data_IF_740803618924
#
_entry.id   IF_740803618924
#
_cell.length_a   1.000
_cell.length_b   1.000
_cell.length_c   1.000
_cell.angle_alpha   90.00
_cell.angle_beta   90.00
_cell.angle_gamma   90.00
#
_symmetry.space_group_name_H-M   'P 1'
#
loop_
_entity.id
_entity.type
_entity.pdbx_description
1 polymer ?
#
# COMPACT_ATOMS: atom_id res chain seq x y z
N UNK A 1 -49.86 13.00 14.78
CA UNK A 1 -48.66 11.53 14.28
C UNK A 1 -47.60 12.45 13.54
N UNK A 2 -47.82 13.67 12.62
CA UNK A 2 -47.14 14.93 12.03
C UNK A 2 -45.55 14.95 12.54
N UNK A 3 -45.34 14.92 13.94
CA UNK A 3 -44.18 16.31 14.26
C UNK A 3 -43.20 15.26 14.04
N UNK A 4 -42.94 14.02 14.70
CA UNK A 4 -42.05 13.12 14.58
C UNK A 4 -41.13 13.00 13.08
N UNK A 5 -41.97 13.12 12.01
CA UNK A 5 -41.20 12.37 10.25
C UNK A 5 -41.00 14.29 10.31
N UNK A 6 -40.55 15.27 10.87
CA UNK A 6 -39.75 16.47 10.56
C UNK A 6 -38.85 16.44 10.97
N UNK A 7 -38.60 16.03 12.23
CA UNK A 7 -37.51 15.76 12.92
C UNK A 7 -36.59 15.32 12.76
N UNK A 8 -37.31 13.57 11.80
CA UNK A 8 -36.19 12.59 11.33
C UNK A 8 -35.97 13.27 10.04
N UNK A 9 -36.71 13.95 9.45
CA UNK A 9 -36.26 14.48 8.14
C UNK A 9 -35.35 15.61 8.22
N UNK A 10 -35.26 16.46 9.04
CA UNK A 10 -33.74 17.64 9.95
C UNK A 10 -32.93 16.97 10.03
N UNK A 11 -32.92 15.72 11.26
CA UNK A 11 -31.92 15.08 11.01
C UNK A 11 -31.07 14.04 9.69
N UNK A 12 -31.84 13.96 9.10
CA UNK A 12 -31.58 12.93 7.85
C UNK A 12 -31.45 14.18 6.70
N UNK A 13 -31.52 15.34 6.54
CA UNK A 13 -30.56 16.11 6.07
C UNK A 13 -29.54 17.08 6.86
N UNK A 14 -29.24 17.57 8.18
CA UNK A 14 -28.38 17.10 8.63
C UNK A 14 -26.78 16.18 8.14
N UNK A 15 -27.75 15.01 8.42
CA UNK A 15 -26.43 14.31 8.21
C UNK A 15 -25.72 14.19 6.89
N UNK A 16 -27.02 14.29 5.77
CA UNK A 16 -26.74 13.88 4.29
C UNK A 16 -25.15 15.70 4.27
N UNK A 17 -25.56 16.91 4.78
CA UNK A 17 -25.06 17.74 5.09
C UNK A 17 -23.73 17.73 5.43
N UNK A 18 -23.59 17.04 6.23
CA UNK A 18 -22.05 16.23 6.98
C UNK A 18 -21.58 15.70 6.40
N UNK A 19 -22.24 14.92 5.72
CA UNK A 19 -21.55 13.72 4.68
C UNK A 19 -21.20 14.46 3.47
N UNK A 20 -21.67 15.28 3.14
CA UNK A 20 -21.59 15.92 1.67
C UNK A 20 -20.16 16.81 1.82
N UNK A 21 -19.87 17.21 2.92
CA UNK A 21 -18.68 18.54 4.02
C UNK A 21 -17.57 17.03 4.03
N UNK A 22 -18.07 16.34 4.47
CA UNK A 22 -16.62 15.16 4.79
C UNK A 22 -16.43 14.94 2.69
N UNK A 23 -17.29 14.26 2.12
CA UNK A 23 -17.37 13.80 0.62
C UNK A 23 -16.13 15.40 -0.14
N UNK A 24 -16.39 16.35 0.61
CA UNK A 24 -15.50 17.43 -0.28
C UNK A 24 -14.26 17.70 0.49
N UNK A 25 -13.95 17.65 1.65
CA UNK A 25 -12.95 17.25 2.23
C UNK A 25 -11.76 16.46 1.58
N UNK A 26 -12.68 15.12 1.64
CA UNK A 26 -11.58 14.03 0.89
C UNK A 26 -11.26 14.61 -0.48
N UNK A 27 -12.47 14.86 -1.09
CA UNK A 27 -12.00 15.62 -3.06
C UNK A 27 -10.84 16.47 -2.91
N UNK A 28 -10.45 17.61 -1.94
CA UNK A 28 -9.95 18.75 -1.72
C UNK A 28 -8.57 18.03 -1.84
N UNK A 29 -8.43 17.21 -0.78
CA UNK A 29 -7.00 16.82 0.01
C UNK A 29 -6.64 15.65 -1.58
N UNK A 30 -7.50 15.02 -1.82
CA UNK A 30 -6.62 14.39 -3.13
C UNK A 30 -6.18 15.51 -4.29
N UNK A 31 -7.16 16.22 -4.81
CA UNK A 31 -6.74 16.93 -5.81
C UNK A 31 -5.46 18.08 -5.45
N UNK A 32 -4.37 18.12 -4.50
CA UNK A 32 -3.74 18.85 -4.22
C UNK A 32 -2.44 18.66 -4.68
N UNK A 33 -1.86 19.43 -5.42
CA UNK A 33 -0.68 19.07 -6.28
C UNK A 33 0.09 18.51 -5.60
N UNK A 34 0.65 17.72 -6.24
CA UNK A 34 1.59 16.72 -5.38
C UNK A 34 3.32 16.64 -5.96
N UNK A 35 4.52 16.74 -5.39
CA UNK A 35 5.70 16.67 -5.76
C UNK A 35 5.50 15.27 -5.66
N UNK A 36 6.39 14.53 -6.42
CA UNK A 36 7.85 13.86 -6.20
C UNK A 36 7.87 13.25 -4.54
N UNK A 37 7.84 12.36 -3.87
CA UNK A 37 8.52 12.19 -2.86
C UNK A 37 8.74 10.38 -2.64
N UNK A 38 10.27 10.41 -1.69
CA UNK A 38 10.81 9.65 -1.90
C UNK A 38 11.31 9.62 -0.23
N UNK A 39 11.08 8.51 0.96
CA UNK A 39 10.74 8.13 1.63
C UNK A 39 12.11 6.86 1.61
N UNK A 40 12.78 7.41 2.90
CA UNK A 40 14.11 6.41 3.06
C UNK A 40 13.23 5.98 4.57
N UNK A 41 12.78 4.64 4.78
CA UNK A 41 12.50 4.14 5.99
C UNK A 41 13.45 3.62 7.06
N UNK A 42 14.02 4.31 8.03
CA UNK A 42 14.84 3.96 9.25
C UNK A 42 13.87 2.72 9.47
N UNK A 43 14.26 1.25 8.96
CA UNK A 43 13.70 -0.43 9.59
C UNK A 43 15.04 -1.08 9.93
N UNK A 44 16.11 -0.47 10.33
CA UNK A 44 17.37 -1.05 11.27
C UNK A 44 18.18 -1.62 10.14
N UNK A 45 18.29 -2.72 10.14
CA UNK A 45 19.44 -3.11 9.03
C UNK A 45 18.43 -3.39 7.63
N UNK A 46 18.96 -3.26 6.49
CA UNK A 46 18.37 -3.72 5.07
C UNK A 46 17.93 -2.29 4.67
N UNK A 47 17.27 -2.63 3.42
CA UNK A 47 16.30 -0.98 2.96
C UNK A 47 15.09 -1.23 3.07
N UNK A 48 14.18 -0.14 2.61
CA UNK A 48 12.82 -0.13 2.36
C UNK A 48 12.65 1.15 1.98
N UNK A 49 12.56 1.44 0.72
CA UNK A 49 12.21 3.02 0.11
C UNK A 49 10.51 2.66 -0.31
N UNK A 50 10.12 4.22 0.24
CA UNK A 50 8.28 4.34 -0.68
C UNK A 50 8.47 5.62 -1.22
N UNK A 51 8.28 5.34 -2.26
CA UNK A 51 8.00 6.54 -3.45
C UNK A 51 6.58 6.86 -3.67
N UNK A 52 6.22 7.79 -3.64
CA UNK A 52 4.91 8.39 -4.34
C UNK A 52 4.93 9.69 -5.43
N UNK A 53 4.30 9.33 -6.65
CA UNK A 53 5.07 10.19 -7.63
C UNK A 53 3.59 11.29 -7.68
N UNK A 54 3.88 12.28 -8.45
CA UNK A 54 2.94 13.75 -8.94
C UNK A 54 1.78 12.91 -8.80
N UNK A 55 1.22 11.42 -9.59
CA UNK A 55 0.30 11.22 -9.87
C UNK A 55 -0.51 10.08 -9.02
N UNK A 56 0.08 9.88 -7.43
CA UNK A 56 -0.39 9.51 -6.36
C UNK A 56 -0.10 7.67 -6.90
N UNK A 57 0.87 7.37 -7.86
CA UNK A 57 0.95 5.87 -7.72
C UNK A 57 2.43 5.67 -6.65
N UNK A 58 2.14 4.88 -5.95
CA UNK A 58 2.72 4.40 -4.82
C UNK A 58 3.42 3.02 -5.08
N UNK A 59 5.17 3.03 -5.01
CA UNK A 59 6.15 2.09 -5.14
C UNK A 59 7.05 1.83 -3.89
N UNK A 60 6.93 0.94 -3.58
CA UNK A 60 7.67 0.27 -2.58
C UNK A 60 9.26 -0.24 -3.09
N UNK A 61 10.15 -0.30 -2.27
CA UNK A 61 11.51 -0.66 -2.81
C UNK A 61 11.89 -1.32 -1.73
N UNK A 62 12.29 -2.78 -1.55
CA UNK A 62 12.52 -3.87 -0.16
C UNK A 62 11.50 -3.42 0.75
N UNK A 63 11.65 -3.91 1.89
CA UNK A 63 10.33 -4.16 2.94
C UNK A 63 11.18 -4.26 4.56
N UNK A 64 12.96 -3.95 4.50
CA UNK A 64 13.32 -4.23 5.79
C UNK A 64 13.33 -6.06 6.30
N UNK A 65 14.02 -5.63 7.69
CA UNK A 65 13.71 -7.55 8.27
C UNK A 65 12.74 -7.63 8.94
N UNK A 66 11.78 -6.49 9.25
CA UNK A 66 10.50 -6.53 10.03
C UNK A 66 9.35 -6.10 9.52
N UNK A 67 8.17 -6.46 10.42
CA UNK A 67 6.79 -5.92 10.28
C UNK A 67 7.12 -3.86 10.43
N UNK A 68 8.31 -3.71 10.61
CA UNK A 68 8.15 -1.69 11.22
C UNK A 68 7.37 -1.03 9.22
N UNK A 69 7.72 -1.63 8.32
CA UNK A 69 7.13 -0.97 7.44
C UNK A 69 5.78 -1.19 7.26
N UNK A 70 4.90 -1.51 7.65
CA UNK A 70 3.58 -1.76 7.62
C UNK A 70 2.99 -0.14 8.53
N UNK A 71 3.98 0.12 9.66
CA UNK A 71 3.66 1.19 10.56
C UNK A 71 4.40 2.41 9.54
N UNK A 72 5.14 2.48 8.96
CA UNK A 72 6.26 3.30 8.13
C UNK A 72 4.73 3.88 6.87
N UNK A 73 4.63 2.83 6.47
CA UNK A 73 3.22 2.78 5.36
C UNK A 73 1.72 3.40 5.96
N UNK A 74 1.68 3.45 7.27
CA UNK A 74 0.30 3.63 7.56
C UNK A 74 0.79 5.51 8.46
N UNK A 75 2.51 5.91 7.99
CA UNK A 75 2.30 7.09 8.08
C UNK A 75 2.31 7.88 7.00
N UNK A 76 3.10 7.30 5.49
CA UNK A 76 2.79 7.89 4.52
C UNK A 76 1.11 7.76 3.80
N UNK A 77 0.96 6.77 3.72
CA UNK A 77 -0.38 6.45 2.95
C UNK A 77 -1.71 6.84 3.59
N UNK A 78 -2.99 7.20 3.11
CA UNK A 78 -4.39 7.15 4.08
C UNK A 78 -4.52 5.90 4.86
N UNK A 79 -4.87 6.12 5.37
CA UNK A 79 -5.77 4.80 6.60
C UNK A 79 -6.44 3.88 5.60
N UNK A 80 -7.13 4.60 5.16
CA UNK A 80 -7.90 3.63 4.08
C UNK A 80 -7.65 3.13 3.09
N UNK A 81 -6.42 3.48 2.31
CA UNK A 81 -5.60 2.87 1.34
C UNK A 81 -5.10 1.83 1.91
N UNK A 82 -5.26 0.90 0.99
CA UNK A 82 -3.97 -0.52 1.04
C UNK A 82 -3.73 -1.14 -0.38
N UNK A 83 -3.63 -0.53 -1.37
CA UNK A 83 -3.23 -1.07 -2.40
C UNK A 83 -1.51 -0.12 -2.90
N UNK A 84 -0.77 -0.87 -3.33
CA UNK A 84 0.55 -0.22 -3.88
C UNK A 84 0.42 -0.61 -5.50
N UNK A 85 1.00 0.36 -6.02
CA UNK A 85 0.97 0.02 -7.46
C UNK A 85 2.30 -0.74 -7.71
N UNK A 86 3.50 -0.94 -7.41
CA UNK A 86 4.16 -1.45 -7.68
C UNK A 86 5.61 -2.06 -6.18
N UNK A 87 5.39 -3.36 -5.96
CA UNK A 87 6.86 -3.51 -5.17
C UNK A 87 7.89 -4.13 -6.19
N UNK A 88 8.92 -3.71 -5.46
CA UNK A 88 10.62 -4.53 -6.16
C UNK A 88 11.04 -4.78 -5.30
N UNK A 89 11.79 -6.02 -5.25
CA UNK A 89 12.50 -7.01 -4.58
C UNK A 89 13.99 -6.60 -5.34
N UNK A 90 14.92 -6.08 -4.22
CA UNK A 90 16.32 -6.28 -5.21
C UNK A 90 16.83 -7.19 -5.13
N UNK A 91 17.05 -8.05 -3.95
CA UNK A 91 17.04 -9.20 -3.58
C UNK A 91 16.98 -9.97 -2.13
N UNK A 92 16.37 -11.79 -2.49
CA UNK A 92 15.90 -11.87 -1.57
C UNK A 92 16.50 -12.58 -0.20
N UNK A 93 16.97 -11.67 0.48
CA UNK A 93 17.75 -11.28 1.68
C UNK A 93 16.66 -11.09 2.59
N UNK A 94 16.95 -11.53 3.86
CA UNK A 94 16.06 -10.99 4.79
C UNK A 94 15.52 -9.86 5.43
N UNK A 95 16.69 -8.88 5.18
CA UNK A 95 16.63 -7.20 5.74
C UNK A 95 16.15 -6.54 4.47
N UNK A 96 15.62 -7.30 3.05
CA UNK A 96 14.66 -6.84 2.58
C UNK A 96 13.78 -7.35 2.02
N UNK A 97 13.56 -8.74 2.27
CA UNK A 97 12.28 -9.28 1.82
C UNK A 97 11.33 -9.42 3.15
N UNK A 98 11.96 -9.88 3.98
CA UNK A 98 10.74 -10.18 5.34
C UNK A 98 9.62 -9.11 6.02
N UNK A 99 10.01 -7.54 5.79
CA UNK A 99 8.73 -6.43 5.61
C UNK A 99 8.31 -7.09 4.74
N UNK A 100 8.19 -7.16 3.17
CA UNK A 100 7.75 -7.63 1.81
C UNK A 100 6.64 -8.65 1.95
N UNK A 101 6.97 -9.64 2.95
CA UNK A 101 6.04 -10.41 3.29
C UNK A 101 5.07 -10.00 4.38
N UNK A 102 5.20 -9.22 5.04
CA UNK A 102 3.86 -8.89 6.29
C UNK A 102 3.20 -7.40 5.01
N UNK A 103 3.71 -6.81 4.24
CA UNK A 103 2.88 -5.85 3.21
C UNK A 103 2.12 -6.83 2.07
N UNK A 104 2.48 -8.24 1.38
CA UNK A 104 1.46 -8.85 0.82
C UNK A 104 0.10 -9.33 1.61
N UNK A 105 0.74 -9.64 2.91
CA UNK A 105 -0.26 -10.21 3.63
C UNK A 105 -1.47 -8.95 4.14
N UNK A 106 -1.27 -7.89 3.67
CA UNK A 106 -2.55 -7.02 4.63
C UNK A 106 -2.43 -5.75 2.90
N UNK A 107 -1.78 -5.47 1.82
CA UNK A 107 -2.09 -4.37 1.41
C UNK A 107 -2.08 -5.22 -0.48
N UNK A 108 -3.17 -5.42 -1.27
CA UNK A 108 -3.28 -5.37 -2.11
C UNK A 108 -1.88 -5.19 -3.40
N UNK A 109 -1.08 -6.00 -3.97
CA UNK A 109 -0.10 -5.37 -5.19
C UNK A 109 -0.06 -5.49 -6.26
N UNK A 110 -0.18 -4.74 -7.28
CA UNK A 110 -0.60 -5.15 -8.65
C UNK A 110 0.28 -5.13 -9.34
N UNK A 111 1.56 -4.60 -9.30
CA UNK A 111 2.84 -4.96 -10.16
C UNK A 111 4.07 -5.44 -8.94
N UNK A 112 4.46 -6.72 -9.73
CA UNK A 112 5.68 -7.01 -8.40
C UNK A 112 7.01 -7.00 -9.34
N UNK A 113 8.04 -6.51 -9.27
CA UNK A 113 9.68 -6.47 -10.15
C UNK A 113 10.27 -7.04 -8.91
N UNK A 114 10.96 -8.33 -9.64
CA UNK A 114 12.26 -8.91 -8.56
C UNK A 114 12.99 -9.97 -9.52
N UNK A 115 14.33 -9.86 -9.08
CA UNK A 115 15.19 -10.55 -9.92
C UNK A 115 14.88 -11.93 -10.31
N UNK A 116 14.38 -12.71 -9.57
CA UNK A 116 14.15 -14.03 -10.11
C UNK A 116 15.45 -14.64 -9.27
N UNK A 117 16.42 -13.96 -8.21
CA UNK A 117 17.04 -14.94 -7.82
C UNK A 117 16.50 -16.22 -6.44
N UNK A 118 16.53 -17.18 -6.39
CA UNK A 118 16.34 -18.42 -5.73
C UNK A 118 17.29 -18.32 -4.32
N UNK A 119 16.36 -18.53 -3.38
CA UNK A 119 16.82 -18.93 -1.82
C UNK A 119 16.75 -20.44 -1.72
N UNK A 120 17.03 -20.97 -0.61
CA UNK A 120 16.56 -22.17 0.28
C UNK A 120 16.18 -21.91 1.39
N UNK A 121 15.04 -20.59 1.75
CA UNK A 121 14.63 -20.61 3.31
C UNK A 121 13.34 -20.26 3.22
N UNK A 122 13.23 -20.36 4.26
CA UNK A 122 12.01 -20.30 4.84
C UNK A 122 10.64 -18.95 4.02
N UNK A 123 11.34 -17.67 4.32
CA UNK A 123 10.91 -16.60 4.16
C UNK A 123 10.41 -16.81 2.33
N UNK A 124 11.53 -17.02 1.44
CA UNK A 124 11.86 -16.84 0.14
C UNK A 124 10.52 -17.81 0.01
N UNK A 125 10.13 -19.56 0.37
CA UNK A 125 8.88 -20.09 0.20
C UNK A 125 7.89 -19.55 0.54
N UNK A 126 7.49 -18.69 1.19
CA UNK A 126 6.15 -17.84 1.73
C UNK A 126 6.27 -17.06 1.11
N UNK A 127 7.50 -16.09 0.28
CA UNK A 127 7.29 -14.97 -0.58
C UNK A 127 6.99 -15.64 -1.97
N UNK A 128 6.77 -16.58 -2.54
CA UNK A 128 6.85 -17.04 -3.76
C UNK A 128 5.27 -17.63 -3.30
N UNK A 129 4.95 -18.36 -2.69
CA UNK A 129 3.45 -18.76 -2.58
C UNK A 129 2.23 -17.59 -2.28
N UNK A 130 3.04 -16.25 -1.46
CA UNK A 130 2.34 -14.78 -1.75
C UNK A 130 2.22 -13.94 -2.84
N UNK A 131 3.25 -14.45 -3.63
CA UNK A 131 3.12 -13.49 -5.05
C UNK A 131 2.58 -14.88 -6.41
N UNK A 132 2.33 -15.58 -5.90
CA UNK A 132 1.26 -16.61 -6.58
C UNK A 132 -0.35 -16.74 -5.91
N UNK A 133 -0.60 -16.16 -4.59
CA UNK A 133 -1.57 -15.75 -4.29
C UNK A 133 -2.24 -14.67 -4.82
N UNK A 134 -1.46 -13.56 -5.10
CA UNK A 134 -1.86 -12.38 -5.37
C UNK A 134 -1.98 -12.27 -6.90
N UNK A 135 -1.13 -13.12 -7.83
CA UNK A 135 -1.70 -13.16 -9.18
C UNK A 135 -2.90 -13.85 -9.37
N UNK A 136 -3.39 -14.82 -8.76
CA UNK A 136 -4.21 -15.64 -8.81
C UNK A 136 -5.81 -15.30 -8.30
N UNK A 137 -5.63 -14.00 -7.19
CA UNK A 137 -6.73 -13.91 -6.65
C UNK A 137 -6.92 -12.08 -6.92
N UNK A 138 -5.73 -11.72 -7.14
CA UNK A 138 -6.10 -10.40 -7.88
C UNK A 138 -5.51 -9.60 -8.68
N UNK A 139 -5.22 -10.71 -9.56
CA UNK A 139 -4.54 -10.19 -10.94
C UNK A 139 -3.21 -9.59 -10.68
N UNK A 140 -2.08 -9.62 -9.72
CA UNK A 140 -0.94 -9.15 -9.93
C UNK A 140 -0.04 -9.36 -11.30
N UNK A 141 0.49 -8.34 -11.55
CA UNK A 141 1.70 -8.66 -12.42
C UNK A 141 3.01 -9.02 -11.91
N UNK A 142 3.42 -10.29 -12.14
CA UNK A 142 4.90 -10.77 -11.96
C UNK A 142 5.89 -10.23 -12.59
N UNK A 143 6.67 -9.58 -12.88
CA UNK A 143 7.98 -9.35 -13.71
C UNK A 143 9.47 -9.44 -12.95
N UNK A 144 10.26 -10.57 -14.00
CA UNK A 144 11.50 -10.87 -13.55
C UNK A 144 12.21 -9.77 -14.14
N UNK A 145 13.19 -8.95 -13.33
CA UNK A 145 14.31 -8.09 -14.27
C UNK A 145 15.38 -8.73 -14.72
N UNK A 146 15.67 -8.69 -16.39
CA UNK A 146 16.80 -9.64 -16.93
C UNK A 146 17.60 -8.57 -16.81
N UNK A 147 19.24 -8.73 -16.65
CA UNK A 147 20.44 -7.74 -17.01
C UNK A 147 20.33 -7.63 -18.35
N UNK A 148 21.01 -6.20 -18.82
CA UNK A 148 20.80 -5.87 -20.02
C UNK A 148 22.25 -6.29 -20.95
#
# INVERSE_FOLDING_TARGET
MRKGAREVSFFILGLLIFLNILAWLAVYDLNKPQSLEVNFFDVGQGEAIFIETPSRHQILIDGGPTSIILEKLGQEMPFWDRTIDLIILTHPEHDHLAGLIEVLKRYKVENILWTGTVRDTAEYKEWQRLIGDEREKEGAQIKIAQSG
#
